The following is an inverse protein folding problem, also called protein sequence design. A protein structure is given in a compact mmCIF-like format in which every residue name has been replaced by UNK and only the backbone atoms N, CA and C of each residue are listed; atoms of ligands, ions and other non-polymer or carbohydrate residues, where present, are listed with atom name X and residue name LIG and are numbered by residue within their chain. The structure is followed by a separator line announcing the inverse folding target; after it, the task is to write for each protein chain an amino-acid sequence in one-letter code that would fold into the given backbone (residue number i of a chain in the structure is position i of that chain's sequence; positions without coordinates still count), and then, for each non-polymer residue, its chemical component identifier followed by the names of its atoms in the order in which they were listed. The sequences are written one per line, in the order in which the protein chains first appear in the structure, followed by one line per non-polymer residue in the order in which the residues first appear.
data_IF_871282285610
#
_entry.id   IF_871282285610
#
_cell.length_a   1.000
_cell.length_b   1.000
_cell.length_c   1.000
_cell.angle_alpha   90.00
_cell.angle_beta   90.00
_cell.angle_gamma   90.00
#
_symmetry.space_group_name_H-M   'P 1'
#
loop_
_entity.id
_entity.type
_entity.pdbx_description
1 polymer ?
#
# COMPACT_ATOMS: atom_id res chain seq x y z
N UNK A 1 22.23 -8.53 -15.83
CA UNK A 1 21.79 -9.12 -17.02
C UNK A 1 20.55 -10.34 -16.73
N UNK A 2 19.44 -9.74 -16.68
CA UNK A 2 18.42 -10.21 -16.53
C UNK A 2 17.63 -10.81 -17.90
N UNK A 3 17.87 -11.87 -18.30
CA UNK A 3 17.39 -12.49 -19.63
C UNK A 3 15.31 -11.62 -19.78
N UNK A 4 15.13 -11.13 -20.76
CA UNK A 4 13.67 -11.12 -21.02
C UNK A 4 13.16 -12.34 -21.51
N UNK A 5 12.52 -12.98 -20.76
CA UNK A 5 11.74 -14.14 -21.02
C UNK A 5 10.25 -13.97 -21.95
N UNK A 6 10.90 -13.30 -23.23
CA UNK A 6 10.54 -12.67 -24.38
C UNK A 6 9.83 -14.20 -25.28
N UNK A 7 9.15 -15.53 -24.78
CA UNK A 7 8.61 -16.33 -25.69
C UNK A 7 7.93 -17.32 -24.61
N UNK A 8 7.22 -16.73 -24.00
CA UNK A 8 5.82 -17.35 -22.74
C UNK A 8 4.44 -17.14 -23.54
N UNK A 9 3.70 -18.39 -24.39
CA UNK A 9 2.78 -17.28 -25.59
C UNK A 9 1.33 -16.94 -24.71
N UNK A 10 1.72 -17.57 -23.38
CA UNK A 10 0.66 -16.77 -22.25
C UNK A 10 1.06 -16.02 -21.18
N UNK A 11 1.63 -14.15 -20.87
CA UNK A 11 1.95 -14.09 -19.75
C UNK A 11 1.35 -14.41 -18.57
N UNK A 12 2.20 -14.57 -17.37
CA UNK A 12 1.35 -14.46 -16.26
C UNK A 12 0.33 -13.65 -16.06
N UNK A 13 -1.35 -14.33 -15.92
CA UNK A 13 -2.28 -13.50 -15.50
C UNK A 13 -2.48 -12.73 -13.98
N UNK A 14 -2.02 -11.93 -13.52
CA UNK A 14 -2.00 -11.87 -11.94
C UNK A 14 -3.21 -11.46 -11.44
N UNK A 15 -3.87 -11.79 -10.62
CA UNK A 15 -5.37 -11.33 -10.04
C UNK A 15 -4.92 -9.74 -9.16
N UNK A 16 -5.90 -8.77 -10.23
CA UNK A 16 -5.39 -7.66 -8.79
C UNK A 16 -6.93 -6.66 -9.42
N UNK A 17 -7.06 -5.91 -8.45
CA UNK A 17 -8.53 -5.09 -8.16
C UNK A 17 -7.70 -3.44 -7.89
N UNK A 18 -8.60 -2.46 -9.01
CA UNK A 18 -8.23 -1.32 -8.49
C UNK A 18 -8.43 -0.79 -7.01
N UNK A 19 -7.70 -0.26 -6.56
CA UNK A 19 -7.56 0.39 -4.89
C UNK A 19 -7.87 1.46 -5.45
N UNK A 20 -7.39 2.51 -5.92
CA UNK A 20 -7.53 4.15 -6.46
C UNK A 20 -6.80 4.24 -7.63
N UNK A 21 -7.09 5.58 -8.07
CA UNK A 21 -6.29 5.97 -9.05
C UNK A 21 -4.88 5.78 -9.36
N UNK A 22 -4.18 5.17 -9.61
CA UNK A 22 -2.90 4.88 -9.64
C UNK A 22 -2.26 3.64 -8.81
N UNK A 23 -3.39 3.18 -7.71
CA UNK A 23 -2.85 2.20 -7.32
C UNK A 23 -4.16 1.07 -7.07
N UNK A 24 -3.26 -0.13 -7.40
CA UNK A 24 -3.95 -1.57 -7.42
C UNK A 24 -3.43 -2.02 -5.90
N UNK A 25 -4.44 -3.19 -5.80
CA UNK A 25 -4.73 -4.23 -4.78
C UNK A 25 -4.17 -5.29 -5.26
N UNK A 26 -2.59 -6.39 -5.29
CA UNK A 26 -2.30 -7.19 -5.52
C UNK A 26 -2.53 -8.49 -4.83
N UNK A 27 -3.13 -9.54 -5.39
CA UNK A 27 -2.87 -10.64 -3.92
C UNK A 27 -1.77 -11.59 -3.99
N UNK A 28 -1.40 -12.15 -2.53
CA UNK A 28 -0.05 -13.02 -2.40
C UNK A 28 -0.34 -14.28 -1.67
N UNK A 29 -0.15 -15.20 -1.53
CA UNK A 29 0.36 -16.36 -0.61
C UNK A 29 1.55 -16.52 -0.15
N UNK A 30 1.57 -16.31 1.23
CA UNK A 30 2.81 -16.39 1.99
C UNK A 30 2.77 -18.33 2.11
N UNK A 31 3.71 -18.70 1.65
CA UNK A 31 4.65 -19.98 1.84
C UNK A 31 5.79 -19.82 2.82
N UNK A 32 6.18 -21.32 3.45
CA UNK A 32 7.29 -20.90 4.19
C UNK A 32 8.43 -20.66 4.32
N UNK A 33 9.08 -19.85 2.87
CA UNK A 33 10.37 -19.51 2.47
C UNK A 33 9.66 -18.50 1.49
N UNK A 34 8.64 -18.06 0.89
CA UNK A 34 8.95 -17.70 -0.19
C UNK A 34 7.43 -16.66 -0.12
N UNK A 35 6.68 -15.77 -0.56
CA UNK A 35 6.11 -14.94 -1.24
C UNK A 35 5.39 -15.53 -2.64
N UNK A 36 4.42 -15.86 -3.07
CA UNK A 36 3.90 -16.10 -4.53
C UNK A 36 2.59 -15.21 -5.05
N UNK A 37 3.01 -14.43 -5.85
CA UNK A 37 1.52 -13.72 -6.31
C UNK A 37 0.42 -14.67 -6.83
N UNK A 38 -0.89 -14.29 -6.99
CA UNK A 38 -1.95 -15.46 -7.14
C UNK A 38 -2.31 -15.10 -8.64
N UNK A 39 -2.45 -15.91 -9.71
CA UNK A 39 -2.30 -16.08 -10.88
C UNK A 39 -4.19 -16.25 -10.68
N UNK A 40 -4.98 -15.59 -12.10
CA UNK A 40 -5.83 -16.14 -12.75
C UNK A 40 -6.50 -17.82 -13.15
N UNK A 41 -5.56 -18.26 -12.88
CA UNK A 41 -6.09 -19.97 -13.32
C UNK A 41 -6.15 -20.61 -11.82
N UNK A 42 -5.53 -20.09 -10.65
CA UNK A 42 -5.79 -20.37 -9.43
C UNK A 42 -7.14 -20.14 -9.00
N UNK A 43 -8.02 -18.70 -8.98
CA UNK A 43 -8.98 -18.45 -8.83
C UNK A 43 -10.18 -19.65 -9.41
N UNK A 44 -10.08 -20.10 -11.00
CA UNK A 44 -10.45 -21.06 -11.82
C UNK A 44 -10.65 -22.40 -10.62
N UNK A 45 -9.43 -22.80 -10.38
CA UNK A 45 -9.04 -23.77 -9.40
C UNK A 45 -10.00 -23.85 -7.95
N UNK A 46 -10.08 -23.03 -7.60
CA UNK A 46 -10.63 -22.72 -6.27
C UNK A 46 -11.96 -22.25 -6.64
N UNK A 47 -12.86 -22.46 -7.41
CA UNK A 47 -14.07 -21.86 -7.91
C UNK A 47 -14.56 -20.10 -7.47
N UNK A 48 -13.32 -19.68 -7.42
CA UNK A 48 -13.50 -18.21 -6.54
C UNK A 48 -13.30 -17.12 -7.41
N UNK A 49 -14.22 -16.04 -7.07
CA UNK A 49 -14.43 -14.48 -7.67
C UNK A 49 -12.81 -13.62 -7.26
N UNK A 50 -12.65 -12.86 -8.07
CA UNK A 50 -11.55 -11.64 -7.09
C UNK A 50 -12.32 -11.04 -6.03
N UNK A 51 -13.44 -10.87 -6.11
CA UNK A 51 -13.96 -9.90 -5.03
C UNK A 51 -14.32 -10.89 -3.47
N UNK A 52 -14.23 -12.10 -3.88
CA UNK A 52 -14.24 -13.15 -2.64
C UNK A 52 -12.71 -13.46 -1.89
N UNK A 53 -11.99 -13.57 -3.46
CA UNK A 53 -10.67 -13.71 -2.81
C UNK A 53 -9.97 -12.10 -1.89
N UNK A 54 -10.82 -11.13 -2.57
CA UNK A 54 -10.37 -9.83 -1.60
C UNK A 54 -11.11 -9.48 -0.14
N UNK A 55 -11.92 -10.10 0.37
CA UNK A 55 -12.57 -10.43 1.41
C UNK A 55 -11.76 -11.52 2.42
N UNK A 56 -11.84 -12.62 1.46
CA UNK A 56 -10.47 -13.77 2.34
C UNK A 56 -9.80 -13.36 2.93
N UNK A 57 -8.58 -12.72 2.12
CA UNK A 57 -7.33 -11.84 1.56
C UNK A 57 -7.26 -11.02 2.75
N UNK A 58 -8.36 -10.05 3.07
CA UNK A 58 -8.30 -9.06 4.04
C UNK A 58 -8.71 -9.82 5.36
N UNK A 59 -9.53 -10.82 5.33
CA UNK A 59 -9.67 -11.13 6.96
C UNK A 59 -8.73 -12.14 7.56
N UNK A 60 -7.57 -12.50 6.47
CA UNK A 60 -6.33 -13.26 6.17
C UNK A 60 -5.21 -12.33 7.41
N UNK A 61 -5.24 -10.84 6.59
CA UNK A 61 -4.74 -10.28 7.02
C UNK A 61 -4.76 -9.48 8.50
N UNK A 62 -5.85 -9.22 9.10
CA UNK A 62 -6.52 -8.80 9.89
C UNK A 62 -6.26 -9.84 11.27
N UNK A 63 -6.38 -10.90 10.69
CA UNK A 63 -5.41 -12.37 11.56
C UNK A 63 -4.16 -11.50 12.33
N UNK A 64 -3.69 -11.92 11.16
CA UNK A 64 -2.23 -11.86 11.05
C UNK A 64 -1.83 -10.38 11.78
N UNK A 65 -2.51 -9.28 11.71
CA UNK A 65 -2.01 -8.31 12.21
C UNK A 65 -2.00 -8.22 13.82
N UNK A 66 -3.64 -8.73 14.11
CA UNK A 66 -4.05 -9.06 15.55
C UNK A 66 -2.94 -10.07 16.29
N UNK A 67 -2.30 -10.84 15.62
CA UNK A 67 -1.38 -11.68 16.20
C UNK A 67 0.20 -10.66 16.38
N UNK A 68 0.60 -10.04 15.57
CA UNK A 68 2.33 -9.31 15.19
C UNK A 68 1.64 -8.28 16.35
N UNK A 69 0.84 -7.59 16.09
CA UNK A 69 0.73 -6.52 16.40
C UNK A 69 0.74 -5.39 15.52
N UNK A 70 -0.14 -4.49 15.60
CA UNK A 70 -0.15 -2.77 14.23
C UNK A 70 0.21 -1.83 15.11
N UNK A 71 1.52 -1.05 15.06
CA UNK A 71 2.01 -0.07 15.68
C UNK A 71 1.74 1.07 14.56
N UNK A 72 1.14 2.54 15.28
CA UNK A 72 1.46 3.65 14.93
C UNK A 72 2.57 4.13 15.75
N UNK A 73 3.29 4.47 14.92
CA UNK A 73 4.75 5.11 15.29
C UNK A 73 4.75 6.84 15.05
N UNK A 74 5.43 7.13 15.61
CA UNK A 74 5.65 9.13 15.62
C UNK A 74 7.06 9.11 16.02
N UNK A 75 7.91 9.27 15.02
CA UNK A 75 9.12 10.15 14.81
C UNK A 75 8.92 11.55 14.24
N UNK A 76 9.25 12.59 15.20
CA UNK A 76 9.26 14.03 14.93
C UNK A 76 7.61 14.31 15.24
N UNK A 77 7.47 14.73 13.29
CA UNK A 77 6.34 15.25 12.98
C UNK A 77 5.66 14.21 11.86
N UNK A 78 6.28 12.97 11.45
CA UNK A 78 6.00 11.87 10.70
C UNK A 78 5.28 10.91 12.08
N UNK A 79 4.14 10.60 11.21
CA UNK A 79 3.40 9.23 11.48
C UNK A 79 3.55 8.38 10.65
N UNK A 80 3.71 6.68 10.60
CA UNK A 80 4.18 5.88 10.27
C UNK A 80 3.44 4.39 10.70
N UNK A 81 3.08 3.74 9.70
CA UNK A 81 2.89 2.20 10.19
C UNK A 81 3.75 1.22 10.27
N UNK A 82 3.92 0.73 11.70
CA UNK A 82 4.90 -0.37 11.66
C UNK A 82 4.09 -1.87 11.83
N UNK A 83 4.76 -2.88 11.50
CA UNK A 83 4.15 -4.32 11.74
C UNK A 83 5.44 -4.94 11.52
N UNK A 84 6.12 -5.24 11.12
CA UNK A 84 6.70 -6.45 10.47
C UNK A 84 7.83 -6.79 9.07
N UNK A 85 7.79 -5.29 8.65
CA UNK A 85 8.52 -4.67 7.18
C UNK A 85 8.22 -4.90 6.22
N UNK A 86 7.47 -6.10 6.06
CA UNK A 86 6.68 -6.56 4.91
C UNK A 86 5.40 -6.37 4.54
N UNK A 87 4.60 -5.94 5.45
CA UNK A 87 3.13 -5.77 5.22
C UNK A 87 2.11 -4.39 5.56
N UNK A 88 3.13 -3.63 5.90
CA UNK A 88 2.49 -1.88 6.17
C UNK A 88 1.64 -1.29 4.97
N UNK A 89 2.37 -1.63 4.02
CA UNK A 89 1.35 -1.18 2.86
C UNK A 89 -0.05 -1.73 2.85
N UNK A 90 -0.15 -3.22 3.25
CA UNK A 90 -1.05 -3.89 3.13
C UNK A 90 -2.36 -3.33 4.49
N UNK A 91 -2.07 -2.97 5.33
CA UNK A 91 -3.10 -1.88 5.56
C UNK A 91 -4.14 -0.89 5.24
N UNK A 92 -3.34 -0.27 3.86
CA UNK A 92 -4.52 0.11 3.16
C UNK A 92 -6.02 -0.53 3.11
N UNK A 93 -5.75 -1.89 2.80
CA UNK A 93 -6.85 -2.32 3.18
C UNK A 93 -7.72 -2.92 4.23
N UNK A 94 -7.29 -1.65 5.03
CA UNK A 94 -7.88 -2.61 6.75
C UNK A 94 -8.83 -0.85 6.80
N UNK A 95 -9.93 -1.08 6.57
CA UNK A 95 -11.16 -0.13 6.70
C UNK A 95 -11.52 0.32 8.27
N UNK A 96 -11.50 -0.50 8.86
CA UNK A 96 -11.84 0.08 10.33
C UNK A 96 -10.38 0.76 10.83
N UNK A 97 -9.57 0.71 10.60
CA UNK A 97 -7.75 0.96 11.00
C UNK A 97 -7.89 2.17 10.81
N UNK A 98 -8.33 2.44 9.46
CA UNK A 98 -8.11 4.42 9.27
C UNK A 98 -9.77 4.96 9.24
N UNK A 99 -10.60 4.31 9.60
CA UNK A 99 -11.67 4.93 10.58
C UNK A 99 -11.61 5.42 11.56
N UNK A 100 -10.80 4.41 12.49
CA UNK A 100 -9.72 4.79 13.85
C UNK A 100 -8.88 6.13 13.59
N UNK A 101 -8.44 5.68 12.74
CA UNK A 101 -7.21 7.34 12.49
C UNK A 101 -8.10 7.97 12.00
N UNK A 102 -9.16 8.52 11.31
CA UNK A 102 -10.07 9.28 11.15
C UNK A 102 -10.81 9.87 12.77
N UNK A 103 -11.00 9.33 13.52
CA UNK A 103 -11.65 9.27 15.13
C UNK A 103 -10.71 10.34 15.73
N UNK A 104 -9.91 9.38 15.72
CA UNK A 104 -8.42 9.92 16.42
C UNK A 104 -7.74 11.51 16.01
N UNK A 105 -8.29 11.83 15.16
CA UNK A 105 -7.53 12.90 14.08
C UNK A 105 -8.68 14.14 14.69
N UNK A 106 -9.98 13.90 15.22
CA UNK A 106 -11.01 14.68 15.28
C UNK A 106 -12.23 14.94 14.23
N UNK A 107 -12.11 13.31 13.38
CA UNK A 107 -13.25 13.64 12.45
C UNK A 107 -12.25 13.83 10.91
N UNK A 108 -10.61 14.83 10.64
CA UNK A 108 -10.31 15.08 9.65
C UNK A 108 -10.05 14.06 9.04
N UNK A 109 -10.08 14.22 7.26
CA UNK A 109 -9.53 12.79 6.69
C UNK A 109 -8.18 12.37 6.46
N UNK A 110 -7.81 11.04 6.97
CA UNK A 110 -6.81 10.70 7.08
C UNK A 110 -5.88 11.05 5.58
N UNK A 111 -4.92 11.38 5.34
CA UNK A 111 -4.00 11.37 3.86
C UNK A 111 -2.73 10.38 4.16
N UNK A 112 -2.48 9.38 3.04
CA UNK A 112 -1.68 8.83 3.21
C UNK A 112 -0.66 8.70 2.05
N UNK A 113 0.69 8.00 2.23
CA UNK A 113 1.45 7.59 1.02
C UNK A 113 1.74 6.67 0.66
N UNK A 114 2.00 5.93 0.08
CA UNK A 114 2.28 4.16 0.10
C UNK A 114 3.31 4.02 -0.86
N UNK A 115 4.63 4.42 0.26
CA UNK A 115 5.56 4.15 -0.60
C UNK A 115 6.42 3.30 -1.22
N UNK A 116 6.47 2.40 -0.40
CA UNK A 116 6.76 1.08 -0.44
C UNK A 116 6.44 -0.46 0.37
N UNK A 117 6.67 -1.28 0.43
CA UNK A 117 5.85 -2.47 1.30
C UNK A 117 6.33 -1.93 2.31
N UNK A 118 7.04 -1.59 2.76
CA UNK A 118 7.30 -1.08 4.32
C UNK A 118 7.15 0.48 4.56
N UNK A 119 6.92 0.90 3.93
CA UNK A 119 6.62 2.59 3.78
C UNK A 119 5.78 3.19 3.42
N UNK A 120 5.27 3.23 4.53
CA UNK A 120 3.74 3.78 4.53
C UNK A 120 3.59 5.42 5.87
N UNK A 121 3.04 6.69 4.79
CA UNK A 121 3.63 7.56 6.04
C UNK A 121 2.05 8.55 6.10
N UNK A 122 1.13 8.65 6.67
CA UNK A 122 0.18 9.27 6.66
C UNK A 122 -0.11 10.62 7.64
N UNK A 123 -0.78 11.39 7.56
CA UNK A 123 -1.24 12.74 8.54
C UNK A 123 -2.73 12.75 8.01
N UNK A 124 -2.88 14.05 8.44
CA UNK A 124 -4.78 14.28 8.32
C UNK A 124 -4.65 15.47 7.33
N UNK A 125 -5.76 15.55 6.96
CA UNK A 125 -6.14 16.88 6.01
C UNK A 125 -5.88 18.08 6.19
N UNK A 126 -6.07 18.44 7.71
CA UNK A 126 -6.12 19.66 8.49
C UNK A 126 -4.31 20.29 8.84
N UNK A 127 -3.72 18.85 8.69
CA UNK A 127 -2.42 18.98 9.33
C UNK A 127 -1.77 20.18 8.29
N UNK A 128 -1.16 21.20 8.01
CA UNK A 128 -0.41 21.94 6.99
C UNK A 128 0.63 21.77 7.11
N UNK A 129 1.70 20.95 8.02
CA UNK A 129 2.96 21.21 8.30
C UNK A 129 2.97 19.37 7.76
N UNK A 130 2.29 18.77 8.93
CA UNK A 130 2.05 17.35 7.81
C UNK A 130 1.86 16.90 6.62
N UNK A 131 1.03 17.86 5.65
CA UNK A 131 0.99 17.38 4.45
C UNK A 131 2.11 18.05 3.54
N UNK A 132 3.18 19.20 3.71
CA UNK A 132 4.14 19.44 3.20
C UNK A 132 5.19 18.36 3.61
N UNK A 133 5.51 17.79 4.26
CA UNK A 133 6.15 16.80 5.04
C UNK A 133 6.06 15.77 3.89
N UNK A 134 4.41 15.75 4.46
CA UNK A 134 4.62 14.15 3.15
C UNK A 134 4.64 14.37 1.81
N UNK A 135 4.61 15.26 0.97
CA UNK A 135 4.86 15.72 0.36
C UNK A 135 6.71 15.65 0.04
N UNK A 136 7.23 16.23 0.76
CA UNK A 136 8.96 16.24 0.27
C UNK A 136 9.59 14.21 0.44
N UNK A 137 8.74 13.79 1.09
CA UNK A 137 9.65 12.44 1.10
C UNK A 137 8.48 11.84 0.23
N UNK A 138 7.59 11.89 -0.33
CA UNK A 138 7.30 11.19 -1.29
C UNK A 138 7.80 11.78 -3.16
N UNK A 139 8.81 12.77 -2.83
CA UNK A 139 9.26 13.19 -4.20
C UNK A 139 10.52 12.89 -4.04
N UNK A 140 11.68 12.59 -2.85
CA UNK A 140 12.46 11.52 -2.90
C UNK A 140 12.66 10.51 -2.72
N UNK A 141 12.54 9.44 -3.77
CA UNK A 141 12.40 8.21 -3.29
C UNK A 141 14.06 7.63 -3.98
N UNK A 142 14.99 8.29 -3.48
CA UNK A 142 16.22 7.67 -4.34
C UNK A 142 16.43 6.37 -3.42
N UNK A 143 16.20 6.22 -2.25
CA UNK A 143 16.13 5.26 -1.27
C UNK A 143 15.26 4.54 -0.53
N UNK A 144 14.21 4.36 -1.51
CA UNK A 144 13.08 3.75 -1.41
C UNK A 144 13.04 2.17 -2.44
N UNK A 145 13.07 0.92 -2.39
CA UNK A 145 13.74 0.17 -2.95
C UNK A 145 12.22 -0.57 -3.54
N UNK A 146 11.84 -0.63 -4.62
CA UNK A 146 10.19 -1.13 -5.35
C UNK A 146 9.24 -0.36 -4.78
N UNK A 147 9.21 0.95 -5.18
CA UNK A 147 8.37 2.14 -5.00
C UNK A 147 6.66 1.83 -5.34
N UNK A 148 5.81 1.55 -4.68
CA UNK A 148 4.19 1.71 -4.93
C UNK A 148 3.81 2.63 -5.51
N UNK A 149 3.56 4.08 -4.93
CA UNK A 149 3.26 5.54 -5.81
C UNK A 149 4.36 6.42 -4.87
N UNK A 150 4.64 7.60 -5.59
CA UNK A 150 4.94 8.58 -4.62
C UNK A 150 3.19 9.27 -4.37
N UNK A 151 2.33 9.32 -4.31
CA UNK A 151 1.07 10.40 -4.87
C UNK A 151 0.79 9.88 -3.34
N UNK A 152 -0.24 10.33 -2.88
CA UNK A 152 -0.83 11.54 -2.31
C UNK A 152 -1.88 10.62 -2.19
N UNK A 153 -3.16 9.85 -1.45
CA UNK A 153 -4.59 9.40 -1.11
C UNK A 153 -5.31 9.68 0.20
N UNK A 154 -6.31 10.27 0.18
CA UNK A 154 -7.36 10.75 1.05
C UNK A 154 -8.11 9.53 1.25
N UNK A 155 -8.71 9.36 2.29
CA UNK A 155 -9.35 8.37 2.89
C UNK A 155 -10.55 8.95 3.34
N UNK A 156 -11.58 8.75 2.59
CA UNK A 156 -12.72 9.05 3.21
C UNK A 156 -14.30 7.93 3.16
N UNK A 157 -15.21 7.41 3.69
CA UNK A 157 -16.25 6.74 3.49
C UNK A 157 -16.04 5.23 3.09
N UNK A 158 -14.33 4.49 3.66
CA UNK A 158 -14.13 3.36 3.64
C UNK A 158 -13.14 3.10 2.52
N UNK A 159 -13.01 4.07 1.45
CA UNK A 159 -12.29 3.98 -0.07
C UNK A 159 -11.22 5.04 0.28
N UNK A 160 -10.04 4.44 -0.81
CA UNK A 160 -9.11 5.78 -0.85
C UNK A 160 -8.97 6.88 -2.02
N UNK A 161 -9.08 7.56 -2.51
CA UNK A 161 -9.24 8.60 -3.50
C UNK A 161 -8.00 8.93 -3.93
N UNK A 162 -7.71 9.49 -4.98
CA UNK A 162 -6.54 9.98 -5.17
C UNK A 162 -6.59 12.05 -4.64
N UNK A 163 -5.40 12.41 -3.69
CA UNK A 163 -5.48 13.69 -3.40
C UNK A 163 -4.39 14.29 -3.65
N UNK A 164 -3.26 13.71 -3.83
CA UNK A 164 -2.53 14.99 -4.85
C UNK A 164 -1.79 14.32 -5.54
N UNK A 165 -1.46 14.50 -6.69
CA UNK A 165 0.07 13.67 -7.55
C UNK A 165 1.24 14.46 -6.90
N UNK A 166 2.19 13.53 -6.87
CA UNK A 166 3.53 13.97 -6.55
C UNK A 166 4.63 13.76 -7.76
N UNK A 167 5.29 14.89 -8.25
CA UNK A 167 6.27 14.89 -9.11
C UNK A 167 7.83 14.34 -8.27
N UNK A 168 8.09 13.41 -9.09
CA UNK A 168 9.20 13.11 -8.40
C UNK A 168 10.64 14.10 -8.22
N UNK A 169 11.52 14.19 -7.71
CA UNK A 169 12.40 14.93 -7.71
C UNK A 169 13.46 14.33 -8.58
N UNK A 170 13.73 14.62 -9.54
CA UNK A 170 14.87 13.85 -10.71
C UNK A 170 16.16 14.25 -10.13
N UNK A 171 16.42 12.46 -9.93
CA UNK A 171 18.47 12.81 -9.22
C UNK A 171 18.85 12.83 -10.29
N UNK A 172 19.72 13.93 -10.75
CA UNK A 172 20.75 14.99 -11.71
C UNK A 172 21.85 13.88 -11.27
N UNK A 173 21.90 12.18 -11.65
CA UNK A 173 23.38 11.91 -12.06
C UNK A 173 23.97 12.53 -11.71
N UNK A 174 24.78 12.79 -11.49
CA UNK A 174 26.31 13.68 -11.59
C UNK A 174 27.59 12.15 -11.97
N UNK A 175 27.36 11.99 -13.30
CA UNK A 175 28.42 10.92 -13.53
C UNK A 175 29.95 11.35 -13.51
#
# INVERSE_FOLDING_TARGET
MIHAVKDEPDPPQFVYLDEAEGLIKLFVVNGETSVSYIMSTALEDWGMDAKELAELAQGNLQTFLTKTGLHIAKRSRFQYVEVDGQFESSVAFLPNFWAQVQEQSGGAAPIAAFLSRDKVFFTHENDIEGLQLLELISADLSDVPYVISPDQYRWENGKWTLFKRVARLETISRH
#
